data_IF_722995055104
#
_entry.id   IF_722995055104
#
_cell.length_a   1.000
_cell.length_b   1.000
_cell.length_c   1.000
_cell.angle_alpha   90.00
_cell.angle_beta   90.00
_cell.angle_gamma   90.00
#
_symmetry.space_group_name_H-M   'P 1'
#
loop_
_entity.id
_entity.type
_entity.pdbx_description
1 polymer ?
#
# COMPACT_ATOMS: atom_id res chain seq x y z
N UNK A 1 20.97 -10.21 16.09
CA UNK A 1 20.90 -8.88 15.49
C UNK A 1 19.46 -8.39 15.27
N UNK A 2 19.58 -7.06 16.57
CA UNK A 2 18.42 -6.59 16.83
C UNK A 2 17.70 -5.74 15.36
N UNK A 3 17.21 -5.88 14.27
CA UNK A 3 16.35 -5.87 13.54
C UNK A 3 15.61 -4.71 13.87
N UNK A 4 15.59 -3.49 13.86
CA UNK A 4 15.05 -2.65 13.65
C UNK A 4 14.65 -1.50 12.65
N UNK A 5 13.17 -0.84 12.88
CA UNK A 5 12.79 0.16 11.23
C UNK A 5 12.27 0.83 11.39
N UNK A 6 12.24 1.90 10.98
CA UNK A 6 11.54 3.20 10.51
C UNK A 6 10.50 2.79 9.48
N UNK A 7 9.35 3.12 10.43
CA UNK A 7 8.16 3.37 9.23
C UNK A 7 7.86 4.64 8.78
N UNK A 8 8.25 4.70 7.47
CA UNK A 8 7.98 6.43 6.99
C UNK A 8 6.99 6.57 5.95
N UNK A 9 6.16 7.46 6.28
CA UNK A 9 5.18 7.98 5.30
C UNK A 9 5.80 8.94 3.80
N UNK A 10 5.77 8.14 2.72
CA UNK A 10 6.29 8.98 1.30
C UNK A 10 5.40 8.57 0.68
N UNK A 11 5.35 9.95 -0.41
CA UNK A 11 4.78 9.61 -1.88
C UNK A 11 4.76 8.47 -2.88
N UNK A 12 4.00 7.83 -2.80
CA UNK A 12 4.44 6.60 -3.93
C UNK A 12 5.18 7.11 -4.85
N UNK A 13 6.47 6.58 -5.69
CA UNK A 13 7.15 6.84 -6.81
C UNK A 13 6.20 7.07 -8.26
N UNK A 14 5.23 5.94 -8.22
CA UNK A 14 4.48 5.91 -9.35
C UNK A 14 3.52 6.53 -9.25
N UNK A 15 2.64 6.58 -8.23
CA UNK A 15 1.39 7.62 -8.07
C UNK A 15 1.29 8.47 -7.36
N UNK A 16 1.87 8.95 -6.47
CA UNK A 16 1.85 10.18 -5.78
C UNK A 16 1.36 9.84 -4.69
N UNK A 17 0.30 9.01 -4.79
CA UNK A 17 -0.52 8.41 -3.11
C UNK A 17 0.01 8.47 -2.44
N UNK A 18 -0.15 8.44 -1.05
CA UNK A 18 0.70 7.85 0.11
C UNK A 18 0.78 6.21 0.01
N UNK A 19 2.38 6.33 0.51
CA UNK A 19 3.06 4.72 0.58
C UNK A 19 3.86 4.99 2.11
N UNK A 20 3.89 3.71 2.49
CA UNK A 20 4.59 3.35 3.49
C UNK A 20 5.85 2.76 3.18
N UNK A 21 7.00 3.22 3.62
CA UNK A 21 8.00 2.24 3.27
C UNK A 21 8.55 2.32 4.76
N UNK A 22 9.49 0.86 4.75
CA UNK A 22 9.66 0.23 5.95
C UNK A 22 10.90 0.09 5.72
N UNK A 23 12.08 1.29 6.47
CA UNK A 23 13.23 1.61 6.24
C UNK A 23 14.46 0.90 7.70
N UNK A 24 15.14 -0.04 7.12
CA UNK A 24 15.90 -0.58 8.48
C UNK A 24 17.16 -0.05 7.89
N UNK A 25 17.30 0.90 8.86
CA UNK A 25 18.33 1.73 8.97
C UNK A 25 19.94 1.53 9.28
N UNK A 26 20.11 0.33 10.01
CA UNK A 26 21.12 0.02 10.28
C UNK A 26 21.79 -0.83 9.25
N UNK A 27 21.39 -1.97 8.22
CA UNK A 27 21.27 -2.55 6.91
C UNK A 27 20.91 -1.37 6.02
N UNK A 28 20.79 -0.43 5.56
CA UNK A 28 19.90 0.36 4.93
C UNK A 28 19.30 -0.22 3.55
N UNK A 29 18.31 -1.16 4.63
CA UNK A 29 17.33 -2.32 3.43
C UNK A 29 15.94 -1.05 3.66
N UNK A 30 15.12 -1.48 2.18
CA UNK A 30 13.83 -0.55 2.52
C UNK A 30 13.10 -1.80 1.96
N UNK A 31 11.55 -1.54 1.90
CA UNK A 31 10.52 -2.19 1.63
C UNK A 31 9.66 -1.25 1.36
N UNK A 32 8.78 -0.86 0.22
CA UNK A 32 7.75 -0.14 -0.47
C UNK A 32 7.05 -0.81 -1.11
N UNK A 33 5.52 -0.93 -0.25
CA UNK A 33 4.44 -1.36 -1.10
C UNK A 33 3.35 -0.77 -1.42
N UNK A 34 2.93 -0.10 -2.79
CA UNK A 34 1.86 0.67 -2.56
C UNK A 34 0.24 -0.27 -2.98
N UNK A 35 -0.52 0.15 -1.20
CA UNK A 35 -1.67 -0.33 -2.02
C UNK A 35 -2.81 0.00 -2.85
N UNK A 36 -1.94 1.30 -3.41
CA UNK A 36 -3.57 1.78 -4.20
C UNK A 36 -2.86 1.13 -5.81
N UNK A 37 -1.87 1.70 -6.53
CA UNK A 37 -1.19 1.33 -8.01
C UNK A 37 -0.90 -0.07 -7.72
N UNK A 38 -0.33 -0.39 -7.09
CA UNK A 38 0.34 -2.01 -6.23
C UNK A 38 2.26 -1.98 -6.62
N UNK A 39 2.76 -0.49 -6.49
CA UNK A 39 4.16 -0.42 -7.31
C UNK A 39 4.60 -0.98 -6.00
N UNK A 40 5.86 -1.54 -6.24
CA UNK A 40 6.68 -2.21 -5.46
C UNK A 40 8.26 -2.12 -5.62
N UNK A 41 8.95 -1.24 -4.37
CA UNK A 41 10.04 -1.71 -4.81
C UNK A 41 10.75 -2.28 -3.08
N UNK A 42 12.05 -3.03 -3.57
CA UNK A 42 12.85 -3.57 -2.55
C UNK A 42 14.39 -3.87 -2.31
N UNK A 43 14.94 -3.10 -1.86
CA UNK A 43 16.14 -3.07 -1.04
C UNK A 43 16.48 -4.10 -0.48
N UNK A 44 17.58 -4.79 -0.62
CA UNK A 44 17.93 -5.68 0.36
C UNK A 44 19.09 -6.24 0.20
N UNK A 45 20.41 -6.18 0.97
CA UNK A 45 21.64 -6.42 1.56
C UNK A 45 21.91 -8.30 1.06
N UNK A 46 22.62 -8.13 0.25
CA UNK A 46 23.21 -9.52 -0.57
C UNK A 46 24.65 -10.31 0.14
N UNK A 47 25.30 -9.39 -0.01
CA UNK A 47 27.03 -9.55 0.65
C UNK A 47 27.29 -8.44 1.08
N UNK A 48 28.61 -8.85 2.09
CA UNK A 48 29.75 -7.77 2.23
C UNK A 48 31.04 -8.63 1.94
N UNK A 49 31.52 -7.30 0.79
CA UNK A 49 33.06 -8.07 0.50
C UNK A 49 33.93 -6.85 0.62
N UNK A 50 34.81 -7.29 1.03
CA UNK A 50 35.93 -5.84 1.32
C UNK A 50 35.28 -4.91 2.48
N UNK A 51 34.69 -4.78 3.08
CA UNK A 51 34.37 -3.95 3.73
C UNK A 51 32.88 -2.74 2.88
N UNK A 52 32.65 -3.44 1.76
CA UNK A 52 31.30 -2.66 1.32
C UNK A 52 30.26 -3.63 1.06
N UNK A 53 29.53 -2.87 1.36
CA UNK A 53 27.98 -3.77 1.23
C UNK A 53 27.14 -3.82 -0.17
N UNK A 54 26.68 -4.82 -0.88
CA UNK A 54 26.21 -5.12 -1.96
C UNK A 54 24.60 -5.38 -1.51
N UNK A 55 23.73 -4.66 -2.52
CA UNK A 55 22.50 -4.52 -2.20
C UNK A 55 21.80 -5.08 -3.56
N UNK A 56 20.82 -5.77 -3.46
CA UNK A 56 20.18 -6.34 -4.82
C UNK A 56 19.25 -4.89 -4.51
N UNK A 57 18.76 -4.82 -5.61
CA UNK A 57 17.07 -3.55 -5.79
C UNK A 57 16.70 -4.25 -6.40
N UNK A 58 15.56 -4.66 -6.65
CA UNK A 58 14.22 -4.88 -7.14
C UNK A 58 12.70 -3.80 -7.49
N UNK A 59 12.61 -3.54 -8.58
CA UNK A 59 11.56 -2.25 -8.62
C UNK A 59 10.19 -2.76 -9.81
N UNK A 60 8.96 -2.85 -9.28
CA UNK A 60 8.00 -3.34 -10.14
C UNK A 60 6.87 -2.79 -9.98
N UNK A 61 6.32 -2.06 -11.20
CA UNK A 61 5.19 -1.16 -11.69
C UNK A 61 4.03 -1.82 -11.22
N UNK A 62 3.26 -0.96 -10.72
CA UNK A 62 1.82 -1.26 -10.50
C UNK A 62 1.29 -0.81 -11.59
N UNK A 63 -0.12 -1.58 -11.57
CA UNK A 63 -0.92 -1.42 -12.45
C UNK A 63 -2.52 -1.30 -12.01
N UNK A 64 -3.02 -1.21 -10.75
CA UNK A 64 -4.10 -0.78 -9.99
C UNK A 64 -4.11 -1.86 -8.58
N UNK A 65 -5.72 -1.54 -7.72
CA UNK A 65 -5.64 -2.42 -7.40
C UNK A 65 -7.48 -3.20 -7.26
N UNK A 66 -7.74 -4.02 -6.83
CA UNK A 66 -8.63 -4.76 -6.04
C UNK A 66 -8.95 -4.51 -4.41
N UNK A 67 -10.05 -4.36 -3.84
CA UNK A 67 -10.59 -4.27 -2.74
C UNK A 67 -12.22 -4.80 -3.18
N UNK A 68 -12.35 -5.86 -2.08
CA UNK A 68 -13.57 -6.20 -1.86
C UNK A 68 -14.00 -6.58 -0.44
N UNK A 69 -15.06 -6.32 0.41
CA UNK A 69 -15.29 -6.44 1.30
C UNK A 69 -16.53 -7.10 1.64
N UNK A 70 -16.56 -7.63 2.84
CA UNK A 70 -17.22 -8.97 2.72
C UNK A 70 -18.42 -7.99 3.76
N UNK A 71 -19.82 -8.40 3.76
CA UNK A 71 -21.00 -8.12 4.79
C UNK A 71 -20.42 -8.17 6.80
N UNK A 72 -19.39 -9.02 6.56
CA UNK A 72 -19.22 -9.19 8.02
C UNK A 72 -18.21 -8.10 8.42
N UNK A 73 -17.45 -7.55 7.67
CA UNK A 73 -16.68 -6.58 7.46
C UNK A 73 -15.39 -7.18 7.37
N UNK A 74 -15.07 -8.04 6.62
CA UNK A 74 -13.69 -8.93 6.01
C UNK A 74 -13.55 -8.38 4.81
N UNK A 75 -12.38 -7.65 4.61
CA UNK A 75 -11.79 -7.07 3.26
C UNK A 75 -11.01 -8.22 2.47
N UNK A 76 -10.55 -7.89 1.45
CA UNK A 76 -9.64 -8.55 0.81
C UNK A 76 -8.79 -7.60 -0.42
N UNK A 77 -7.55 -7.48 -0.43
CA UNK A 77 -6.65 -6.43 -1.48
C UNK A 77 -6.12 -6.88 -2.16
N UNK A 78 -6.16 -6.93 -4.02
CA UNK A 78 -5.14 -7.68 -4.50
C UNK A 78 -4.26 -6.05 -5.41
N UNK A 79 -3.14 -6.11 -5.53
CA UNK A 79 -2.51 -5.59 -5.79
C UNK A 79 -1.97 -6.28 -7.93
N UNK A 80 -1.71 -5.50 -8.58
CA UNK A 80 -1.27 -5.60 -9.75
C UNK A 80 -0.31 -5.73 -10.07
N UNK A 81 0.68 -6.33 -10.69
CA UNK A 81 1.98 -5.93 -10.90
C UNK A 81 2.06 -5.95 -12.73
N UNK A 82 0.92 -6.59 -13.21
CA UNK A 82 0.82 -6.45 -14.82
C UNK A 82 -0.95 -6.15 -15.06
N UNK A 83 -1.00 -5.53 -16.07
CA UNK A 83 -1.73 -4.77 -16.79
C UNK A 83 -3.18 -6.17 -16.74
N UNK A 84 -4.33 -5.49 -15.86
CA UNK A 84 -5.50 -5.98 -15.53
C UNK A 84 -6.00 -6.45 -16.25
N UNK A 85 -6.19 -7.98 -16.43
CA UNK A 85 -6.20 -8.56 -17.81
C UNK A 85 -8.06 -9.16 -17.81
N UNK A 86 -8.85 -8.90 -18.62
CA UNK A 86 -10.03 -9.93 -18.28
C UNK A 86 -10.84 -10.49 -17.91
N UNK A 87 -9.32 -11.93 -17.73
CA UNK A 87 -9.71 -12.51 -16.64
C UNK A 87 -9.56 -12.16 -14.90
N UNK A 88 -8.83 -11.13 -14.75
CA UNK A 88 -8.68 -10.61 -13.08
C UNK A 88 -10.59 -9.89 -13.32
N UNK A 89 -10.70 -9.24 -14.16
CA UNK A 89 -12.08 -8.61 -13.67
C UNK A 89 -13.53 -9.39 -14.01
N UNK A 90 -13.33 -10.60 -14.66
CA UNK A 90 -14.09 -11.77 -14.85
C UNK A 90 -14.05 -12.37 -13.15
N UNK A 91 -13.10 -12.49 -12.63
CA UNK A 91 -12.76 -13.07 -10.92
C UNK A 91 -13.30 -12.55 -10.41
N UNK A 92 -12.74 -11.18 -10.27
CA UNK A 92 -13.52 -9.92 -9.53
C UNK A 92 -15.01 -9.66 -9.14
N UNK A 93 -15.62 -9.97 -10.44
CA UNK A 93 -16.94 -10.11 -11.00
C UNK A 93 -17.88 -11.64 -10.38
N UNK A 94 -17.30 -12.43 -10.43
CA UNK A 94 -17.33 -13.48 -9.95
C UNK A 94 -17.61 -13.24 -8.32
N UNK A 95 -16.80 -13.49 -7.42
CA UNK A 95 -16.65 -12.58 -6.37
C UNK A 95 -17.43 -11.26 -5.58
N UNK A 96 -17.91 -10.11 -6.60
CA UNK A 96 -18.69 -9.34 -6.83
C UNK A 96 -20.11 -9.86 -6.26
N UNK A 97 -20.56 -10.49 -7.03
CA UNK A 97 -21.44 -11.30 -7.20
C UNK A 97 -22.46 -12.41 -6.57
N UNK A 98 -21.24 -12.48 -5.49
CA UNK A 98 -21.95 -12.94 -4.47
C UNK A 98 -22.34 -12.23 -3.44
N UNK A 99 -23.45 -13.35 -2.97
CA UNK A 99 -24.96 -12.53 -1.68
C UNK A 99 -24.12 -12.09 -0.81
N UNK A 100 -22.95 -12.59 -0.19
CA UNK A 100 -22.15 -12.31 0.96
C UNK A 100 -21.02 -10.92 0.73
N UNK A 101 -21.05 -10.55 -0.41
CA UNK A 101 -20.35 -8.98 -0.75
C UNK A 101 -21.02 -8.11 -0.73
N UNK A 102 -20.33 -6.86 0.30
CA UNK A 102 -21.14 -5.27 0.41
C UNK A 102 -20.46 -4.76 -0.96
N UNK A 103 -20.71 -4.52 -1.64
CA UNK A 103 -20.39 -3.69 -3.22
C UNK A 103 -20.27 -2.13 -3.40
N UNK A 104 -21.07 -1.52 -2.68
CA UNK A 104 -20.40 0.03 -2.47
C UNK A 104 -19.33 0.25 -1.83
N UNK A 105 -18.93 -0.90 -1.01
CA UNK A 105 -17.21 -0.60 -0.48
C UNK A 105 -16.75 -1.17 -1.12
N UNK A 106 -16.77 -2.36 -2.17
CA UNK A 106 -15.90 -2.94 -3.15
C UNK A 106 -15.53 -2.06 -4.60
N UNK A 107 -14.29 -2.42 -5.20
CA UNK A 107 -14.17 -1.69 -5.97
C UNK A 107 -12.77 -2.45 -7.18
N UNK A 108 -12.76 -2.16 -8.08
CA UNK A 108 -11.43 -2.23 -8.99
C UNK A 108 -10.90 -1.08 -9.70
N UNK A 109 -9.42 -1.06 -9.60
CA UNK A 109 -9.00 -0.03 -10.09
C UNK A 109 -8.03 -0.37 -10.61
N UNK A 110 -7.72 0.34 -12.30
CA UNK A 110 -6.53 0.36 -13.09
C UNK A 110 -5.94 1.30 -12.87
N UNK A 111 -4.74 1.44 -12.82
CA UNK A 111 -3.55 2.91 -12.94
C UNK A 111 -3.03 2.83 -14.30
N UNK A 112 -3.34 3.58 -14.93
CA UNK A 112 -2.02 3.80 -16.54
C UNK A 112 -1.82 5.29 -16.27
N UNK A 113 -0.58 5.18 -17.06
CA UNK A 113 0.50 6.63 -16.78
C UNK A 113 -0.04 7.52 -15.60
N UNK A 114 -0.09 7.49 -14.20
CA UNK A 114 -0.40 8.26 -13.24
C UNK A 114 -1.97 8.77 -13.02
N UNK A 115 -2.51 7.89 -13.62
CA UNK A 115 -4.25 8.63 -13.69
C UNK A 115 -4.62 6.71 -13.35
N UNK A 116 -6.15 6.96 -12.38
CA UNK A 116 -6.67 5.73 -11.52
C UNK A 116 -8.28 5.50 -12.75
N UNK A 117 -8.43 4.54 -13.21
CA UNK A 117 -9.47 4.05 -13.79
C UNK A 117 -10.33 3.42 -13.05
N UNK A 118 -12.14 3.45 -12.49
CA UNK A 118 -12.17 2.35 -11.95
C UNK A 118 -13.13 1.53 -13.08
N UNK A 119 -12.78 0.33 -12.66
CA UNK A 119 -13.17 -0.46 -14.02
C UNK A 119 -14.77 -1.36 -13.10
N UNK A 120 -14.81 -1.43 -11.54
CA UNK A 120 -16.11 -1.91 -11.39
C UNK A 120 -16.29 -0.94 -10.00
N UNK A 121 -17.30 -0.64 -10.04
CA UNK A 121 -17.06 0.31 -8.46
C UNK A 121 -17.29 1.37 -7.95
N UNK A 122 -16.66 2.35 -7.23
CA UNK A 122 -16.18 3.55 -6.37
C UNK A 122 -15.31 3.37 -5.49
N UNK A 123 -13.97 3.98 -5.32
CA UNK A 123 -13.61 4.07 -4.03
C UNK A 123 -13.66 5.13 -3.36
N UNK A 124 -13.82 4.73 -1.81
CA UNK A 124 -13.73 6.34 -0.87
C UNK A 124 -13.54 7.45 -1.73
N UNK A 125 -14.39 8.41 -1.41
CA UNK A 125 -13.10 9.71 -2.03
C UNK A 125 -12.15 9.74 -1.65
N UNK A 126 -11.61 9.05 -0.49
CA UNK A 126 -10.00 10.00 0.43
C UNK A 126 -8.95 8.52 -0.15
N UNK A 127 -9.54 7.66 -0.55
CA UNK A 127 -8.78 6.51 -1.10
C UNK A 127 -7.54 6.72 -2.01
N UNK A 128 -7.65 8.09 -2.90
CA UNK A 128 -6.77 8.33 -4.03
C UNK A 128 -5.94 9.35 -3.68
N UNK A 129 -6.39 10.43 -2.61
CA UNK A 129 -5.55 11.06 -1.71
C UNK A 129 -4.46 11.05 -2.25
N UNK A 130 -3.42 12.19 -2.96
CA UNK A 130 -2.13 12.47 -2.82
C UNK A 130 -2.11 12.94 -1.43
N UNK A 131 -0.27 12.78 -1.40
CA UNK A 131 0.55 12.53 -0.13
C UNK A 131 0.48 14.22 0.16
N UNK A 132 0.72 14.74 -0.81
CA UNK A 132 0.71 16.39 -0.42
C UNK A 132 -0.34 17.02 -0.17
N UNK A 133 -1.49 16.49 -0.03
CA UNK A 133 -2.85 16.73 0.63
C UNK A 133 -2.71 15.85 1.99
N UNK A 134 -2.90 15.02 2.25
CA UNK A 134 -2.52 14.25 3.45
C UNK A 134 -2.27 15.22 4.76
N UNK A 135 -2.96 15.96 5.47
CA UNK A 135 -2.71 16.91 6.40
C UNK A 135 -1.99 15.62 7.83
N UNK A 136 -1.26 16.32 8.54
CA UNK A 136 -0.05 16.21 9.10
C UNK A 136 -0.93 15.20 10.31
N UNK A 137 -0.81 14.16 11.17
CA UNK A 137 -1.33 13.33 11.74
C UNK A 137 -1.91 14.75 12.90
N UNK A 138 -2.86 15.16 13.38
CA UNK A 138 -3.07 16.24 14.73
C UNK A 138 -2.01 15.56 15.41
N UNK A 139 -1.28 16.22 16.15
CA UNK A 139 -0.11 15.99 17.16
C UNK A 139 -1.00 16.18 18.09
N UNK A 140 -1.01 14.53 18.97
CA UNK A 140 -2.28 14.30 20.29
C UNK A 140 -1.03 15.09 20.95
N UNK A 141 -1.06 16.27 21.78
CA UNK A 141 -0.90 16.74 22.83
C UNK A 141 -0.59 15.63 23.70
N UNK A 142 0.97 14.93 24.21
CA UNK A 142 1.18 13.85 24.89
C UNK A 142 0.25 13.73 26.10
N UNK A 143 -0.85 13.15 26.11
CA UNK A 143 -1.62 12.82 27.41
C UNK A 143 -0.27 11.98 28.52
N UNK A 144 0.26 13.39 29.16
CA UNK A 144 0.76 12.95 30.33
C UNK A 144 -0.16 12.21 31.35
N UNK A 145 -0.39 11.48 31.01
CA UNK A 145 -1.62 10.83 32.67
C UNK A 145 -0.53 10.81 33.66
N UNK A 146 -1.16 11.46 34.10
CA UNK A 146 -0.47 11.84 35.88
C UNK A 146 -0.79 11.12 36.73
N UNK A 147 0.47 9.63 36.86
CA UNK A 147 -0.12 8.47 37.59
C UNK A 147 -0.17 9.34 38.98
N UNK A 148 -1.57 9.37 39.32
CA UNK A 148 -2.04 9.85 40.73
C UNK A 148 -1.12 8.42 41.71
N UNK A 149 -0.40 8.55 41.99
CA UNK A 149 0.40 7.57 43.22
C UNK A 149 -1.05 6.99 44.64
N UNK A 150 -0.88 6.55 45.04
CA UNK A 150 -1.64 6.11 46.42
C UNK A 150 -0.40 7.10 47.28
#
# INVERSE_FOLDING_TARGET
>A
MVIASILNRIACPQCACLVLEDFYYKTRESDIICNRCGYYYSKTMKSISDGRIEYEEKEIFGFGCSVLVKKDGRNERTVFNEKISNMDIDNFLICWNKTDTEQEKSFLLEHDKGTFISLIGTPPEDFLQPFDKIKAPYKEEHFHRKRRGP
#
